data_IF_129918854716
#
_entry.id   IF_129918854716
#
_cell.length_a   1.000
_cell.length_b   1.000
_cell.length_c   1.000
_cell.angle_alpha   90.00
_cell.angle_beta   90.00
_cell.angle_gamma   90.00
#
_symmetry.space_group_name_H-M   'P 1'
#
loop_
_entity.id
_entity.type
_entity.pdbx_description
1 polymer ?
#
# COMPACT_ATOMS: atom_id res chain seq x y z
N UNK A 1 -3.15 -32.24 -13.11
CA UNK A 1 -2.54 -31.08 -12.79
C UNK A 1 -2.51 -30.70 -10.98
N UNK A 2 -1.12 -30.55 -10.62
CA UNK A 2 -0.86 -30.47 -9.30
C UNK A 2 -1.20 -29.00 -8.70
N UNK A 3 -1.82 -28.60 -7.92
CA UNK A 3 -2.20 -27.17 -7.39
C UNK A 3 -0.90 -27.01 -6.69
N UNK A 4 -0.07 -25.96 -6.45
CA UNK A 4 1.35 -25.11 -6.13
C UNK A 4 0.51 -24.26 -5.20
N UNK A 5 0.65 -25.04 -3.87
CA UNK A 5 0.47 -24.27 -2.65
C UNK A 5 1.52 -23.28 -2.46
N UNK A 6 1.05 -22.05 -2.60
CA UNK A 6 2.01 -20.46 -2.42
C UNK A 6 1.42 -20.26 -1.13
N UNK A 7 1.84 -20.14 0.06
CA UNK A 7 1.75 -19.53 1.11
C UNK A 7 1.35 -18.06 1.38
N UNK A 8 -0.05 -17.73 1.57
CA UNK A 8 -0.33 -16.26 1.48
C UNK A 8 -1.83 -16.62 1.97
N UNK A 9 -2.56 -16.56 3.36
CA UNK A 9 -3.38 -17.59 3.75
C UNK A 9 -4.73 -16.48 3.50
N UNK A 10 -5.38 -16.22 2.55
CA UNK A 10 -6.64 -16.02 2.23
C UNK A 10 -7.72 -17.08 1.76
N UNK A 11 -8.27 -17.35 2.61
CA UNK A 11 -9.36 -18.82 2.13
C UNK A 11 -10.43 -18.14 1.35
N UNK A 12 -10.36 -18.34 -0.07
CA UNK A 12 -11.32 -18.32 -1.04
C UNK A 12 -12.45 -19.16 -0.74
N UNK A 13 -13.25 -19.10 0.28
CA UNK A 13 -14.31 -19.57 0.01
C UNK A 13 -15.22 -18.97 -1.24
N UNK A 14 -15.94 -19.21 -1.78
CA UNK A 14 -16.70 -19.42 -2.66
C UNK A 14 -17.56 -18.61 -2.50
N UNK A 15 -18.32 -17.75 -1.93
CA UNK A 15 -19.25 -17.45 -0.89
C UNK A 15 -20.10 -16.32 -2.28
N UNK A 16 -21.41 -16.71 -2.81
CA UNK A 16 -21.95 -15.69 -3.96
C UNK A 16 -22.54 -14.75 -3.23
N UNK A 17 -21.64 -13.54 -2.99
CA UNK A 17 -22.28 -12.39 -2.40
C UNK A 17 -21.12 -11.16 -3.26
N UNK A 18 -22.03 -9.80 -3.72
CA UNK A 18 -21.49 -8.61 -4.09
C UNK A 18 -20.47 -8.12 -3.30
N UNK A 19 -20.61 -8.47 -2.11
CA UNK A 19 -19.55 -8.25 -0.92
C UNK A 19 -18.08 -8.87 -1.31
N UNK A 20 -18.16 -10.06 -1.61
CA UNK A 20 -16.74 -10.80 -1.24
C UNK A 20 -16.10 -10.62 -2.80
N UNK A 21 -16.80 -9.89 -4.03
CA UNK A 21 -16.27 -9.50 -5.08
C UNK A 21 -15.71 -8.35 -5.14
N UNK A 22 -16.54 -7.50 -4.59
CA UNK A 22 -15.91 -5.94 -4.26
C UNK A 22 -14.76 -5.63 -3.35
N UNK A 23 -14.47 -6.83 -2.49
CA UNK A 23 -13.05 -6.91 -1.87
C UNK A 23 -12.49 -7.62 -2.43
N UNK A 24 -12.52 -8.10 -3.28
CA UNK A 24 -11.14 -8.56 -3.94
C UNK A 24 -11.09 -7.99 -5.30
N UNK A 25 -11.60 -7.38 -5.96
CA UNK A 25 -10.86 -5.67 -6.78
C UNK A 25 -10.73 -4.62 -6.14
N UNK A 26 -11.19 -4.62 -4.73
CA UNK A 26 -9.90 -3.42 -3.64
C UNK A 26 -8.72 -4.19 -3.72
N UNK A 27 -8.80 -5.00 -3.14
CA UNK A 27 -7.25 -5.40 -2.88
C UNK A 27 -6.83 -5.69 -4.55
N UNK A 28 -6.98 -6.37 -5.66
CA UNK A 28 -6.18 -6.42 -6.89
C UNK A 28 -6.18 -4.66 -7.31
N UNK A 29 -6.92 -4.14 -7.00
CA UNK A 29 -6.99 -2.75 -8.12
C UNK A 29 -5.81 -2.11 -6.67
N UNK A 30 -5.89 -1.46 -5.91
CA UNK A 30 -4.56 -0.91 -4.57
C UNK A 30 -3.54 -1.18 -4.88
N UNK A 31 -3.04 -3.08 -5.24
CA UNK A 31 -2.02 -3.37 -5.58
C UNK A 31 -1.59 -2.90 -6.40
N UNK A 32 -2.13 -3.53 -7.71
CA UNK A 32 -1.82 -2.82 -9.22
C UNK A 32 -1.31 -1.25 -9.36
N UNK A 33 -2.26 -0.44 -8.42
CA UNK A 33 -2.31 0.84 -8.34
C UNK A 33 -0.60 1.15 -7.64
N UNK A 34 -0.46 0.89 -6.55
CA UNK A 34 0.73 0.80 -5.68
C UNK A 34 2.09 0.41 -6.72
N UNK A 35 1.89 -0.80 -7.26
CA UNK A 35 3.36 -1.12 -8.36
C UNK A 35 3.78 -0.72 -9.13
N UNK A 36 2.32 0.73 -9.47
CA UNK A 36 2.51 1.77 -10.47
C UNK A 36 3.06 2.92 -9.73
N UNK A 37 3.44 2.95 -8.69
CA UNK A 37 4.12 4.64 -8.26
C UNK A 37 5.72 4.47 -8.85
N UNK A 38 6.36 5.63 -9.60
CA UNK A 38 6.91 5.64 -10.20
C UNK A 38 8.26 5.91 -9.01
N UNK A 39 9.32 5.46 -9.17
CA UNK A 39 10.47 5.53 -8.17
C UNK A 39 10.45 7.35 -7.73
N UNK A 40 10.22 7.57 -6.30
CA UNK A 40 10.71 8.69 -5.64
C UNK A 40 12.65 9.00 -5.99
N UNK A 41 12.48 10.03 -6.43
CA UNK A 41 14.33 10.32 -6.79
C UNK A 41 14.42 11.53 -5.29
N UNK A 42 15.07 11.22 -4.33
CA UNK A 42 15.68 11.29 -3.10
C UNK A 42 16.74 12.46 -3.57
N UNK A 43 16.72 13.12 -2.51
CA UNK A 43 18.06 14.53 -2.46
C UNK A 43 19.37 13.78 -3.11
N UNK A 44 20.04 12.52 -2.92
CA UNK A 44 21.29 11.78 -2.77
C UNK A 44 20.81 10.28 -3.70
N UNK A 45 19.84 10.02 -4.64
CA UNK A 45 19.35 8.95 -4.71
C UNK A 45 18.29 8.57 -4.95
N UNK A 46 18.15 7.33 -5.54
CA UNK A 46 16.30 7.00 -5.58
C UNK A 46 15.99 5.62 -5.26
N UNK A 47 14.48 5.64 -4.87
CA UNK A 47 13.90 4.55 -4.05
C UNK A 47 12.88 4.03 -5.34
N UNK A 48 12.25 2.43 -5.45
CA UNK A 48 11.23 2.04 -6.38
C UNK A 48 10.78 1.47 -5.15
N UNK A 49 9.24 1.40 -5.26
CA UNK A 49 8.48 0.11 -4.28
C UNK A 49 8.88 -1.51 -5.56
N UNK A 50 9.57 -2.24 -4.58
CA UNK A 50 9.89 -3.54 -5.41
C UNK A 50 8.31 -4.92 -5.13
N UNK A 51 7.84 -4.82 -4.05
CA UNK A 51 6.58 -5.45 -4.05
C UNK A 51 6.00 -5.16 -2.72
N UNK A 52 4.85 -5.65 -2.89
CA UNK A 52 3.63 -5.74 -1.24
C UNK A 52 3.34 -6.69 -1.16
N UNK A 53 4.06 -6.48 0.42
CA UNK A 53 4.37 -7.73 1.23
C UNK A 53 3.39 -8.15 1.91
N UNK A 54 2.06 -7.13 2.51
CA UNK A 54 1.11 -7.15 2.60
C UNK A 54 0.52 -6.63 2.68
N UNK A 55 -1.32 -6.89 2.33
CA UNK A 55 -2.44 -6.04 2.12
C UNK A 55 -3.49 -6.82 2.47
N UNK A 56 -3.91 -6.45 4.17
CA UNK A 56 -5.01 -6.53 4.86
C UNK A 56 -6.20 -5.80 5.30
N UNK A 57 -6.92 -6.00 5.85
CA UNK A 57 -8.19 -4.96 5.73
C UNK A 57 -9.44 -5.67 5.66
N UNK A 58 -10.40 -5.02 5.83
CA UNK A 58 -12.24 -5.29 5.51
C UNK A 58 -12.41 -3.91 4.64
N UNK A 59 -13.50 -4.29 4.08
CA UNK A 59 -14.40 -3.30 3.25
C UNK A 59 -15.80 -3.83 3.48
N UNK A 60 -16.43 -2.81 3.24
CA UNK A 60 -17.78 -2.77 3.47
C UNK A 60 -18.36 -1.95 2.44
N UNK A 61 -19.61 -2.45 2.08
CA UNK A 61 -20.88 -1.72 1.37
C UNK A 61 -22.12 -1.52 2.07
N UNK A 62 -22.43 -0.70 2.55
CA UNK A 62 -23.58 -0.48 3.03
C UNK A 62 -24.76 0.20 2.25
N UNK A 63 -25.58 0.07 1.76
CA UNK A 63 -26.54 0.47 1.52
C UNK A 63 -27.75 1.11 2.50
N UNK A 64 -27.88 2.58 2.87
CA UNK A 64 -28.21 3.32 3.79
C UNK A 64 -29.69 3.66 3.18
N UNK A 65 -31.06 4.01 3.30
CA UNK A 65 -31.87 4.45 2.50
C UNK A 65 -31.95 4.75 0.76
N UNK A 66 -31.24 3.87 0.47
CA UNK A 66 -30.96 4.14 -1.42
C UNK A 66 -29.83 4.65 -1.54
N UNK A 67 -28.77 4.72 -0.70
CA UNK A 67 -27.67 5.99 -1.10
C UNK A 67 -26.41 4.69 -0.34
N UNK A 68 -25.82 4.15 -1.05
CA UNK A 68 -24.37 3.18 -1.22
C UNK A 68 -23.58 4.25 -0.35
N UNK A 69 -22.78 3.35 0.32
CA UNK A 69 -21.66 3.70 1.57
C UNK A 69 -20.79 3.21 0.88
N UNK A 70 -19.53 3.31 0.87
CA UNK A 70 -18.52 2.47 0.88
C UNK A 70 -17.49 2.68 2.27
N UNK A 71 -17.30 1.68 2.66
CA UNK A 71 -16.43 2.09 3.69
C UNK A 71 -15.23 0.99 3.42
N UNK A 72 -13.69 1.66 3.45
CA UNK A 72 -12.86 0.48 3.65
C UNK A 72 -11.71 0.90 4.65
N UNK A 73 -11.73 -0.39 4.92
CA UNK A 73 -10.13 -0.04 6.35
C UNK A 73 -8.98 -0.88 5.74
N UNK A 74 -7.79 -0.21 5.23
CA UNK A 74 -7.28 -1.57 4.90
C UNK A 74 -5.62 -1.11 5.59
N UNK A 75 -4.83 -2.10 6.35
CA UNK A 75 -3.06 -2.01 6.51
C UNK A 75 -2.25 -2.25 5.01
N UNK A 76 -1.10 -1.70 4.77
CA UNK A 76 -0.37 -2.25 3.73
C UNK A 76 0.97 -1.86 4.09
N UNK A 77 1.76 -2.43 3.73
CA UNK A 77 2.92 -2.82 3.45
C UNK A 77 3.67 -3.48 2.63
N UNK A 78 4.71 -2.12 1.89
CA UNK A 78 5.54 -2.27 0.86
C UNK A 78 7.14 -2.73 0.93
N UNK A 79 7.69 -3.04 0.55
CA UNK A 79 8.69 -3.55 0.25
C UNK A 79 9.28 -2.01 -0.94
N UNK A 80 10.47 -1.09 -0.26
CA UNK A 80 11.45 -0.70 -1.22
C UNK A 80 12.38 -0.77 -1.17
N UNK A 81 13.46 -0.79 -2.40
CA UNK A 81 14.73 -1.21 -2.92
C UNK A 81 15.42 0.32 -3.63
N UNK A 82 16.59 0.55 -3.47
CA UNK A 82 16.99 1.75 -4.22
C UNK A 82 18.63 2.21 -3.86
N UNK A 83 18.91 3.25 -4.20
CA UNK A 83 20.47 3.88 -4.16
C UNK A 83 20.37 4.76 -3.26
N UNK A 84 21.06 5.30 -2.07
CA UNK A 84 20.94 6.28 -1.23
C UNK A 84 22.55 6.87 -1.22
N UNK A 85 23.00 7.97 -1.34
CA UNK A 85 24.07 8.52 -0.77
C UNK A 85 25.12 7.62 -0.96
N UNK A 86 25.46 6.99 -2.08
CA UNK A 86 26.50 6.00 -2.67
C UNK A 86 26.10 5.02 -1.33
N UNK A 87 24.95 4.24 -1.19
CA UNK A 87 24.96 3.42 -0.36
C UNK A 87 24.06 2.60 -1.69
N UNK A 88 24.49 1.28 -2.00
CA UNK A 88 23.58 0.63 -2.99
C UNK A 88 22.80 -0.20 -2.14
N UNK A 89 21.64 -0.73 -2.82
CA UNK A 89 21.18 -2.32 -2.51
C UNK A 89 20.35 -1.66 -0.68
N UNK A 90 19.96 -0.16 -0.77
CA UNK A 90 19.17 -0.15 0.48
C UNK A 90 17.81 -0.10 0.21
N UNK A 91 17.73 -1.31 1.15
CA UNK A 91 16.41 -2.24 1.00
C UNK A 91 15.60 -1.45 2.59
N UNK A 92 13.86 -1.33 2.44
CA UNK A 92 13.42 -1.00 3.75
C UNK A 92 11.72 -1.12 3.29
N UNK A 93 11.21 -0.82 4.49
CA UNK A 93 9.96 -1.15 4.36
C UNK A 93 8.78 -0.27 4.82
N UNK A 94 7.55 0.32 4.13
CA UNK A 94 6.77 1.22 3.76
C UNK A 94 5.54 0.60 4.64
N UNK A 95 5.01 1.12 5.64
CA UNK A 95 4.35 0.31 6.35
C UNK A 95 2.79 1.79 6.41
N UNK A 96 1.46 1.67 5.87
CA UNK A 96 0.89 1.49 6.10
C UNK A 96 -0.58 1.65 7.28
N UNK A 97 -0.33 1.79 8.39
CA UNK A 97 -0.99 0.79 9.35
C UNK A 97 -2.38 0.95 9.51
N UNK A 98 -3.11 2.27 8.68
CA UNK A 98 -4.45 2.33 8.60
C UNK A 98 -4.92 3.41 7.33
N UNK A 99 -5.96 2.98 6.26
CA UNK A 99 -5.64 3.59 5.02
C UNK A 99 -7.27 3.29 4.95
N UNK A 100 -8.05 4.40 4.76
CA UNK A 100 -9.34 4.32 5.36
C UNK A 100 -10.20 5.23 4.30
N UNK A 101 -11.64 4.62 4.01
CA UNK A 101 -12.37 5.36 3.08
C UNK A 101 -12.82 6.93 2.88
N UNK A 102 -12.83 7.85 2.59
CA UNK A 102 -12.58 9.34 2.58
C UNK A 102 -12.18 9.63 3.54
N UNK A 103 -10.91 9.10 3.94
CA UNK A 103 -9.64 9.85 5.41
C UNK A 103 -8.16 9.56 4.90
N UNK A 104 -8.03 9.41 3.17
CA UNK A 104 -6.46 9.30 2.59
C UNK A 104 -6.35 10.91 3.48
N UNK A 105 -6.75 12.12 3.86
CA UNK A 105 -6.02 13.02 4.74
C UNK A 105 -5.47 12.99 5.47
N UNK A 106 -5.78 11.70 6.61
CA UNK A 106 -4.73 11.41 7.76
C UNK A 106 -4.07 10.49 7.86
N UNK A 107 -4.19 10.22 6.63
CA UNK A 107 -3.63 8.86 5.41
C UNK A 107 -1.84 8.84 6.67
N UNK A 108 -1.54 8.10 7.75
CA UNK A 108 -0.31 7.76 7.84
C UNK A 108 0.51 6.68 7.05
N UNK A 109 2.28 7.37 7.05
CA UNK A 109 2.96 6.20 6.85
C UNK A 109 3.54 5.87 7.96
N UNK A 110 4.33 4.85 8.02
CA UNK A 110 5.17 4.29 8.89
C UNK A 110 6.46 4.05 7.88
N UNK A 111 7.78 4.08 8.20
CA UNK A 111 8.48 4.12 7.15
C UNK A 111 9.47 3.06 8.24
N UNK A 112 9.90 1.97 8.01
CA UNK A 112 10.36 1.10 8.68
C UNK A 112 11.44 0.59 7.95
N UNK A 113 13.07 1.24 8.85
CA UNK A 113 13.96 0.72 7.59
C UNK A 113 14.95 -0.25 8.80
N UNK A 114 14.28 -0.97 9.35
CA UNK A 114 14.59 -2.20 10.63
C UNK A 114 15.61 -2.90 9.82
N UNK A 115 14.99 -3.73 8.47
CA UNK A 115 15.94 -3.86 7.26
C UNK A 115 16.86 -2.99 6.60
N UNK A 116 16.81 -2.31 6.71
CA UNK A 116 18.12 -1.22 6.21
C UNK A 116 19.15 -1.53 7.37
N UNK A 117 19.92 -2.06 7.16
CA UNK A 117 21.42 -2.00 7.93
C UNK A 117 22.05 -1.43 7.34
N UNK A 118 22.04 -1.11 6.39
CA UNK A 118 23.16 -0.12 5.51
C UNK A 118 23.26 1.31 5.61
N UNK A 119 21.79 1.58 6.28
CA UNK A 119 21.99 3.17 6.45
C UNK A 119 22.55 3.20 8.22
N UNK A 120 23.76 4.43 8.38
CA UNK A 120 23.86 4.79 9.31
C UNK A 120 22.30 5.15 10.35
N UNK A 121 21.93 4.92 11.59
CA UNK A 121 20.96 5.53 12.28
C UNK A 121 20.80 7.00 12.41
N UNK A 122 22.01 7.82 12.37
CA UNK A 122 22.03 9.30 12.23
C UNK A 122 21.04 9.87 10.49
N UNK A 123 21.16 8.66 9.60
CA UNK A 123 21.41 8.96 7.85
C UNK A 123 19.49 8.22 8.10
N UNK A 124 19.18 7.31 8.91
CA UNK A 124 17.78 6.94 8.94
C UNK A 124 16.52 7.61 8.96
N UNK A 125 17.16 8.74 9.92
CA UNK A 125 15.90 10.02 9.59
C UNK A 125 15.87 10.72 8.94
N UNK A 126 16.57 11.15 8.27
CA UNK A 126 17.20 12.28 6.85
C UNK A 126 16.19 11.25 5.75
N UNK A 127 16.54 9.98 5.87
CA UNK A 127 15.37 8.84 4.67
C UNK A 127 14.35 9.06 4.68
N UNK A 128 13.83 8.71 6.15
CA UNK A 128 12.60 8.91 6.82
C UNK A 128 11.79 10.23 6.33
N UNK A 129 12.32 11.34 6.72
CA UNK A 129 11.70 11.88 6.05
C UNK A 129 11.68 12.56 4.66
N UNK A 130 12.25 12.10 4.10
CA UNK A 130 12.91 11.91 2.34
C UNK A 130 11.64 10.89 1.86
N UNK A 131 11.49 10.03 2.39
CA UNK A 131 10.40 8.92 1.67
C UNK A 131 9.13 9.53 2.64
N UNK A 132 8.88 10.38 3.26
CA UNK A 132 7.47 10.70 3.74
C UNK A 132 6.67 11.16 2.49
N UNK A 133 7.74 12.12 1.50
CA UNK A 133 7.39 12.58 0.39
C UNK A 133 6.98 10.99 -0.74
N UNK A 134 7.17 10.23 -0.74
CA UNK A 134 6.07 8.90 -1.04
C UNK A 134 4.43 9.04 -0.21
N UNK A 135 4.32 9.61 0.27
CA UNK A 135 2.64 10.14 0.82
C UNK A 135 2.02 10.25 0.06
N UNK A 136 2.53 11.54 -0.40
CA UNK A 136 1.85 12.20 -1.56
C UNK A 136 1.72 11.59 -2.77
N UNK A 137 2.44 10.52 -3.63
CA UNK A 137 1.68 10.01 -5.13
C UNK A 137 0.90 8.50 -4.06
N UNK A 138 1.62 7.97 -2.78
CA UNK A 138 0.38 6.74 -2.35
C UNK A 138 -0.73 7.11 -2.34
N UNK A 139 -0.80 8.69 -1.60
CA UNK A 139 -2.66 9.27 -1.35
C UNK A 139 -3.38 9.71 -2.78
N UNK A 140 -2.23 10.31 -3.42
CA UNK A 140 -2.77 10.13 -4.97
C UNK A 140 -3.41 9.02 -5.85
N UNK A 141 -3.17 7.56 -5.69
CA UNK A 141 -3.36 6.71 -5.97
C UNK A 141 -4.27 6.46 -5.47
N UNK A 142 -3.77 6.18 -4.37
CA UNK A 142 -5.32 5.21 -3.34
C UNK A 142 -6.43 6.76 -3.24
N UNK A 143 -6.27 7.61 -3.67
CA UNK A 143 -7.52 8.53 -4.19
C UNK A 143 -8.11 8.10 -5.61
N UNK A 144 -7.39 8.06 -6.25
CA UNK A 144 -7.77 7.74 -7.76
C UNK A 144 -8.58 6.20 -7.39
N UNK A 145 -8.12 5.54 -6.68
CA UNK A 145 -8.66 4.10 -6.65
C UNK A 145 -10.21 4.66 -5.57
N UNK A 146 -10.15 5.60 -4.87
CA UNK A 146 -11.71 6.03 -4.11
C UNK A 146 -12.53 6.55 -5.67
N UNK A 147 -12.30 7.05 -6.60
CA UNK A 147 -13.05 7.78 -7.08
C UNK A 147 -13.32 6.31 -8.03
N UNK A 148 -12.74 5.71 -8.02
CA UNK A 148 -12.80 4.48 -9.23
C UNK A 148 -13.95 3.23 -8.65
N UNK A 149 -14.17 3.34 -7.17
CA UNK A 149 -14.82 3.16 -6.12
C UNK A 149 -16.44 3.44 -6.72
N UNK A 150 -16.18 5.11 -6.44
CA UNK A 150 -17.61 5.81 -6.55
C UNK A 150 -17.77 5.75 -7.87
N UNK A 151 -17.40 5.43 -8.75
CA UNK A 151 -17.83 5.29 -10.31
C UNK A 151 -18.80 4.19 -10.33
N UNK A 152 -18.85 2.89 -9.64
CA UNK A 152 -19.09 1.85 -9.55
C UNK A 152 -20.56 1.57 -8.93
#
# INVERSE_FOLDING_TARGET
MGYKQVKGIMRIVLAISSQVFVIAHIYEGSQELLMTLEPLRLEDGYVQVTEVTRCAGEASLVTVRNKKRHGYSYEITLKFKGDWRGVKDVEGTLVIPEASYNDLDDLKVEVDLSSADSIEASEKAVFCQELRSFLDPIRDKLQTFEEELKAR
#
